data_IF_657848437013
#
_entry.id   IF_657848437013
#
_cell.length_a   1.000
_cell.length_b   1.000
_cell.length_c   1.000
_cell.angle_alpha   90.00
_cell.angle_beta   90.00
_cell.angle_gamma   90.00
#
_symmetry.space_group_name_H-M   'P 1'
#
loop_
_entity.id
_entity.type
_entity.pdbx_description
1 polymer ?
#
# COMPACT_ATOMS: atom_id res chain seq x y z
N UNK A 1 -34.17 0.23 29.11
CA UNK A 1 -34.21 0.52 27.96
C UNK A 1 -33.61 2.05 27.08
N UNK A 2 -34.11 2.67 27.82
CA UNK A 2 -33.81 4.16 27.34
C UNK A 2 -32.42 4.87 27.76
N UNK A 3 -31.62 4.53 28.02
CA UNK A 3 -30.30 4.97 28.19
C UNK A 3 -29.46 3.98 27.08
N UNK A 4 -29.75 2.93 26.95
CA UNK A 4 -29.12 2.45 25.78
C UNK A 4 -29.24 3.14 24.28
N UNK A 5 -30.39 3.78 23.95
CA UNK A 5 -30.95 4.37 22.42
C UNK A 5 -29.86 5.73 22.37
N UNK A 6 -29.91 6.65 23.95
CA UNK A 6 -29.22 7.83 23.84
C UNK A 6 -27.63 7.72 23.19
N UNK A 7 -27.35 6.86 23.66
CA UNK A 7 -25.70 6.05 23.75
C UNK A 7 -25.29 6.04 22.42
N UNK A 8 -26.37 5.03 21.51
CA UNK A 8 -26.22 5.08 20.17
C UNK A 8 -26.17 6.12 19.16
N UNK A 9 -27.20 6.65 19.26
CA UNK A 9 -27.50 7.79 19.00
C UNK A 9 -26.24 8.87 18.68
N UNK A 10 -25.38 9.31 19.99
CA UNK A 10 -24.53 9.69 20.24
C UNK A 10 -23.21 8.98 19.60
N UNK A 11 -22.98 7.51 19.61
CA UNK A 11 -22.11 6.91 18.74
C UNK A 11 -22.21 7.14 17.31
N UNK A 12 -23.76 6.82 16.88
CA UNK A 12 -23.39 7.61 15.54
C UNK A 12 -23.70 8.62 14.81
N UNK A 13 -24.18 9.95 15.47
CA UNK A 13 -23.53 11.19 15.48
C UNK A 13 -22.31 11.20 15.17
N UNK A 14 -21.76 10.49 16.21
CA UNK A 14 -19.73 10.92 15.95
C UNK A 14 -19.38 10.25 14.78
N UNK A 15 -19.61 8.80 14.84
CA UNK A 15 -19.21 8.46 13.20
C UNK A 15 -19.93 9.16 12.08
N UNK A 16 -20.72 9.65 12.17
CA UNK A 16 -21.32 10.44 10.87
C UNK A 16 -20.64 11.85 10.56
N UNK A 17 -20.17 12.31 12.12
CA UNK A 17 -19.23 13.71 12.06
C UNK A 17 -17.89 13.47 12.04
N UNK A 18 -17.50 12.58 11.79
CA UNK A 18 -16.08 11.87 11.72
C UNK A 18 -16.24 11.55 10.09
N UNK A 19 -17.00 10.43 9.72
CA UNK A 19 -17.40 10.26 8.37
C UNK A 19 -17.62 11.58 7.34
N UNK A 20 -18.09 12.68 7.83
CA UNK A 20 -18.49 13.65 7.17
C UNK A 20 -16.89 14.46 6.68
N UNK A 21 -16.16 14.44 8.22
CA UNK A 21 -15.14 15.26 8.37
C UNK A 21 -14.12 14.77 7.65
N UNK A 22 -13.79 13.42 7.20
CA UNK A 22 -12.89 12.92 6.19
C UNK A 22 -13.33 13.13 4.64
N UNK A 23 -14.62 13.44 4.32
CA UNK A 23 -14.77 12.83 3.18
C UNK A 23 -15.25 14.90 2.84
N UNK A 24 -15.15 15.82 3.79
CA UNK A 24 -15.52 16.63 3.22
C UNK A 24 -14.21 17.45 2.51
N UNK A 25 -12.70 17.39 2.67
CA UNK A 25 -11.76 17.90 1.85
C UNK A 25 -11.86 16.77 0.66
N UNK A 26 -12.50 15.88 0.31
CA UNK A 26 -12.27 14.97 -0.93
C UNK A 26 -13.25 15.09 -1.61
N UNK A 27 -14.45 15.84 -0.88
CA UNK A 27 -15.53 16.50 -1.86
C UNK A 27 -15.35 17.86 -2.47
N UNK A 28 -14.26 18.62 -1.32
CA UNK A 28 -13.94 19.68 -1.86
C UNK A 28 -13.02 19.90 -3.07
N UNK A 29 -11.84 18.72 -3.10
CA UNK A 29 -10.71 18.86 -4.34
C UNK A 29 -11.95 18.52 -5.29
N UNK A 30 -12.37 17.49 -5.20
CA UNK A 30 -13.35 16.79 -6.57
C UNK A 30 -14.61 18.19 -7.25
N UNK A 31 -14.65 18.69 -6.11
CA UNK A 31 -15.59 20.59 -6.44
C UNK A 31 -14.61 20.71 -7.14
N UNK A 32 -13.66 21.55 -6.96
CA UNK A 32 -12.77 22.23 -7.50
C UNK A 32 -11.95 21.54 -8.55
N UNK A 33 -12.13 20.48 -8.76
CA UNK A 33 -11.47 19.94 -9.95
C UNK A 33 -12.48 20.14 -11.32
N UNK A 34 -13.70 20.82 -11.44
CA UNK A 34 -14.46 21.24 -12.32
C UNK A 34 -14.16 23.18 -12.16
N UNK A 35 -13.38 23.44 -11.69
CA UNK A 35 -13.23 24.96 -12.10
C UNK A 35 -12.62 25.50 -13.34
N UNK A 36 -12.94 26.79 -13.81
CA UNK A 36 -12.52 26.77 -14.87
C UNK A 36 -11.03 27.93 -15.17
N UNK A 37 -10.75 28.52 -13.92
CA UNK A 37 -9.38 28.94 -13.57
C UNK A 37 -8.16 28.10 -13.33
N UNK A 38 -6.95 28.31 -13.28
CA UNK A 38 -5.90 27.35 -13.09
C UNK A 38 -5.59 27.20 -11.69
N UNK A 39 -5.69 28.53 -11.34
CA UNK A 39 -5.41 28.43 -9.67
C UNK A 39 -6.99 28.82 -8.84
N UNK A 40 -7.64 27.61 -8.72
CA UNK A 40 -8.58 27.85 -7.50
C UNK A 40 -8.86 29.07 -6.85
N UNK A 41 -9.89 30.33 -7.12
CA UNK A 41 -10.00 31.25 -6.39
C UNK A 41 -11.60 30.72 -6.36
N UNK A 42 -12.42 31.56 -5.07
CA UNK A 42 -13.29 31.92 -5.15
C UNK A 42 -14.19 33.28 -5.05
N UNK A 43 -14.88 33.28 -5.51
CA UNK A 43 -16.46 32.43 -6.37
C UNK A 43 -15.10 31.76 -7.46
N UNK A 44 -15.98 31.24 -8.32
CA UNK A 44 -15.29 30.13 -9.43
C UNK A 44 -15.93 30.89 -10.50
N UNK A 45 -15.05 31.16 -11.31
CA UNK A 45 -14.99 31.75 -13.03
C UNK A 45 -16.23 31.33 -13.68
N UNK A 46 -16.30 29.65 -13.64
CA UNK A 46 -17.42 29.02 -14.26
C UNK A 46 -17.09 27.13 -13.61
N UNK A 47 -17.83 26.69 -14.54
CA UNK A 47 -17.30 25.23 -14.39
C UNK A 47 -16.79 24.50 -15.72
N UNK A 48 -15.93 23.81 -15.69
CA UNK A 48 -15.83 22.92 -17.19
C UNK A 48 -15.05 21.50 -17.00
N UNK A 49 -15.40 20.90 -17.63
CA UNK A 49 -14.47 19.36 -18.05
C UNK A 49 -12.98 19.36 -18.94
N UNK A 50 -12.37 20.59 -19.16
CA UNK A 50 -11.43 20.84 -19.92
C UNK A 50 -10.59 20.15 -19.29
N UNK A 51 -9.63 20.16 -17.92
CA UNK A 51 -9.29 19.47 -17.23
C UNK A 51 -9.14 17.87 -17.93
N UNK A 52 -10.38 17.47 -17.57
CA UNK A 52 -10.65 15.56 -18.02
C UNK A 52 -10.33 15.54 -19.42
N UNK A 53 -10.58 16.17 -20.39
CA UNK A 53 -10.34 16.24 -21.21
C UNK A 53 -8.69 16.13 -21.94
N UNK A 54 -8.41 17.19 -21.64
CA UNK A 54 -6.83 17.48 -21.43
C UNK A 54 -5.86 16.89 -21.24
N UNK A 55 -6.19 15.98 -20.01
CA UNK A 55 -5.78 14.78 -19.24
C UNK A 55 -5.16 13.82 -20.22
N UNK A 56 -5.86 13.36 -20.98
CA UNK A 56 -6.10 12.49 -22.48
C UNK A 56 -5.23 12.70 -23.17
N UNK A 57 -4.52 13.65 -23.55
CA UNK A 57 -3.74 14.45 -24.38
C UNK A 57 -2.13 14.65 -23.78
N UNK A 58 -1.78 14.78 -22.14
CA UNK A 58 -0.80 14.50 -21.79
C UNK A 58 -0.44 13.53 -21.94
N UNK A 59 0.78 13.38 -22.61
CA UNK A 59 1.09 12.02 -22.38
C UNK A 59 2.46 11.46 -21.14
N UNK A 60 2.67 12.83 -20.40
CA UNK A 60 3.42 12.64 -19.50
C UNK A 60 2.11 11.80 -18.20
N UNK A 61 0.72 12.58 -18.38
CA UNK A 61 -0.12 12.13 -17.71
C UNK A 61 -0.39 10.48 -17.44
N UNK A 62 -0.22 10.11 -18.68
CA UNK A 62 -0.74 9.04 -19.09
C UNK A 62 0.11 7.95 -18.87
N UNK A 63 1.63 7.99 -19.17
CA UNK A 63 2.76 7.31 -18.90
C UNK A 63 2.98 7.22 -17.82
N UNK A 64 2.82 8.24 -16.65
CA UNK A 64 2.60 8.24 -15.28
C UNK A 64 1.78 7.44 -14.32
N UNK A 65 0.38 7.26 -15.06
CA UNK A 65 -0.34 6.34 -14.79
C UNK A 65 -0.64 5.35 -15.03
N UNK A 66 -0.24 4.93 -16.14
CA UNK A 66 0.27 3.39 -16.91
C UNK A 66 1.25 3.04 -15.85
N UNK A 67 2.43 3.67 -15.77
CA UNK A 67 3.87 2.93 -14.60
C UNK A 67 3.05 2.71 -13.20
N UNK A 68 2.48 3.67 -12.60
CA UNK A 68 1.93 3.92 -11.08
C UNK A 68 0.89 2.40 -11.25
N UNK A 69 0.32 1.96 -12.13
CA UNK A 69 -0.41 0.76 -12.10
C UNK A 69 0.07 -0.35 -11.89
N UNK A 70 1.04 -0.32 -13.20
CA UNK A 70 2.10 -1.38 -14.10
C UNK A 70 2.57 -1.79 -12.11
N UNK A 71 3.43 -1.02 -11.86
CA UNK A 71 4.19 -0.72 -10.49
C UNK A 71 3.18 -1.63 -9.47
N UNK A 72 2.19 -0.95 -9.10
CA UNK A 72 1.58 -1.53 -8.10
C UNK A 72 0.60 -2.34 -8.27
N UNK A 73 0.19 -3.33 -9.23
CA UNK A 73 -0.36 -4.33 -9.47
C UNK A 73 0.90 -5.59 -9.48
N UNK A 74 1.91 -5.26 -10.18
CA UNK A 74 3.13 -6.43 -10.01
C UNK A 74 4.19 -5.99 -8.72
N UNK A 75 4.21 -5.26 -7.86
CA UNK A 75 4.56 -5.10 -6.47
C UNK A 75 3.37 -5.88 -5.23
N UNK A 76 2.11 -5.85 -5.56
CA UNK A 76 1.04 -6.15 -5.13
C UNK A 76 1.33 -7.96 -5.28
N UNK A 77 1.22 -8.13 -6.18
CA UNK A 77 1.47 -9.94 -6.16
C UNK A 77 2.40 -9.86 -6.06
N UNK A 78 3.39 -9.83 -6.07
CA UNK A 78 5.01 -10.13 -5.69
C UNK A 78 4.83 -10.25 -4.35
N UNK A 79 4.54 -9.31 -3.07
CA UNK A 79 4.05 -8.98 -1.88
C UNK A 79 3.06 -9.67 -1.23
N UNK A 80 2.13 -10.08 -2.19
CA UNK A 80 1.43 -11.33 -1.72
C UNK A 80 1.76 -12.67 -1.78
N UNK A 81 2.80 -13.48 -2.63
CA UNK A 81 3.40 -14.49 -3.26
C UNK A 81 4.44 -14.56 -1.85
N UNK A 82 5.26 -13.44 -1.41
CA UNK A 82 5.99 -13.42 -0.51
C UNK A 82 5.48 -13.82 1.00
N UNK A 83 4.37 -12.48 1.18
CA UNK A 83 3.99 -11.77 2.63
C UNK A 83 3.34 -12.81 3.25
N UNK A 84 2.18 -13.93 2.63
CA UNK A 84 1.34 -14.61 2.91
C UNK A 84 2.13 -15.88 3.65
N UNK A 85 3.12 -16.67 2.78
CA UNK A 85 3.53 -17.38 3.44
C UNK A 85 4.67 -17.18 4.77
N UNK A 86 5.38 -16.05 4.41
CA UNK A 86 6.11 -15.17 5.37
C UNK A 86 4.89 -15.71 6.89
N UNK A 87 3.90 -15.10 6.58
CA UNK A 87 2.84 -14.52 7.61
C UNK A 87 2.36 -15.59 8.20
N UNK A 88 2.19 -16.84 7.20
CA UNK A 88 1.91 -18.37 7.83
C UNK A 88 2.97 -18.72 8.36
N UNK A 89 4.31 -18.68 8.25
CA UNK A 89 5.37 -19.25 8.70
C UNK A 89 5.36 -18.40 10.16
N UNK A 90 5.47 -17.58 10.31
CA UNK A 90 5.59 -16.51 11.51
C UNK A 90 4.66 -16.79 12.57
N UNK A 91 3.16 -16.88 12.24
CA UNK A 91 1.94 -17.22 13.06
C UNK A 91 1.98 -19.15 13.28
N UNK A 92 2.48 -19.94 12.62
CA UNK A 92 2.21 -21.36 12.78
C UNK A 92 3.08 -21.83 12.49
N UNK A 93 4.43 -21.80 12.62
CA UNK A 93 5.48 -22.24 12.17
C UNK A 93 6.91 -22.06 13.53
N UNK A 94 7.39 -20.58 13.49
CA UNK A 94 8.17 -20.06 14.07
C UNK A 94 8.37 -18.99 15.33
N UNK A 95 7.44 -19.71 16.43
CA UNK A 95 6.90 -19.50 17.44
C UNK A 95 8.21 -18.34 18.43
N UNK A 96 9.54 -19.33 18.36
CA UNK A 96 10.94 -19.21 19.55
C UNK A 96 11.38 -18.02 18.62
N UNK A 97 11.23 -17.54 17.42
CA UNK A 97 11.93 -16.29 16.90
C UNK A 97 11.19 -15.33 16.16
N UNK A 98 9.77 -15.57 16.30
CA UNK A 98 8.75 -14.53 15.86
C UNK A 98 8.32 -13.01 16.02
N UNK A 99 9.41 -12.91 17.13
CA UNK A 99 9.50 -11.21 17.66
C UNK A 99 10.59 -10.60 16.94
N UNK A 100 11.70 -11.24 16.86
CA UNK A 100 12.49 -10.54 15.86
C UNK A 100 12.52 -10.33 14.23
N UNK A 101 12.21 -12.08 13.57
CA UNK A 101 11.61 -11.83 12.36
C UNK A 101 10.52 -10.85 12.41
N UNK A 102 9.44 -10.83 12.83
CA UNK A 102 8.52 -10.05 12.69
C UNK A 102 9.01 -8.14 12.85
N UNK A 103 9.87 -8.25 13.90
CA UNK A 103 10.64 -6.82 14.01
C UNK A 103 11.11 -6.40 12.73
N UNK A 104 12.30 -7.20 12.16
CA UNK A 104 12.91 -7.43 10.75
C UNK A 104 12.12 -6.90 9.87
N UNK A 105 10.77 -7.88 9.46
CA UNK A 105 10.13 -7.64 8.44
C UNK A 105 9.37 -6.61 8.29
N UNK A 106 8.91 -5.80 9.75
CA UNK A 106 8.23 -4.66 9.97
C UNK A 106 8.72 -3.42 10.13
N UNK A 107 10.44 -3.43 9.86
CA UNK A 107 11.57 -2.35 10.25
C UNK A 107 11.07 -1.27 9.34
N UNK A 108 11.15 -1.82 7.60
CA UNK A 108 10.63 -0.40 6.70
C UNK A 108 9.46 0.69 6.97
N UNK A 109 9.03 -0.40 7.59
CA UNK A 109 7.89 0.53 8.47
C UNK A 109 8.01 2.08 9.47
N UNK A 110 8.93 1.40 9.72
CA UNK A 110 9.34 2.25 11.22
C UNK A 110 10.45 4.00 10.40
N UNK A 111 10.95 3.81 9.61
CA UNK A 111 12.17 4.45 9.10
C UNK A 111 11.18 5.40 8.51
N UNK A 112 11.73 6.89 8.35
CA UNK A 112 10.94 7.79 7.79
C UNK A 112 11.06 7.79 6.59
N UNK A 113 10.21 8.28 5.64
CA UNK A 113 10.16 7.93 4.07
C UNK A 113 11.17 8.55 3.57
N UNK A 114 11.60 9.70 3.06
CA UNK A 114 12.45 10.19 2.98
C UNK A 114 14.04 9.33 3.22
N UNK A 115 14.09 8.70 4.20
CA UNK A 115 15.82 8.04 4.37
C UNK A 115 15.32 6.63 3.87
N UNK A 116 13.95 5.91 3.92
CA UNK A 116 13.87 4.59 3.37
C UNK A 116 14.02 4.68 2.07
N UNK A 117 13.36 5.88 1.24
CA UNK A 117 13.38 6.52 -0.11
C UNK A 117 15.12 6.49 -0.83
N UNK A 118 15.94 7.46 0.21
CA UNK A 118 17.07 7.58 -0.04
C UNK A 118 18.21 6.28 -0.32
N UNK A 119 17.54 5.44 0.92
CA UNK A 119 18.45 4.44 0.85
C UNK A 119 18.17 2.86 -0.30
N UNK A 120 17.25 3.33 -0.56
CA UNK A 120 16.68 2.43 -1.68
C UNK A 120 17.32 2.45 -3.07
N UNK A 121 17.61 4.01 -3.54
CA UNK A 121 17.93 4.34 -4.10
C UNK A 121 19.61 4.86 -4.57
N UNK A 122 20.24 4.30 -2.81
CA UNK A 122 21.56 3.68 -3.04
C UNK A 122 21.74 2.86 -3.02
N UNK A 123 20.67 1.52 -2.72
CA UNK A 123 20.84 0.28 -2.81
C UNK A 123 20.60 0.08 -4.17
N UNK A 124 20.11 0.21 -4.87
CA UNK A 124 19.75 0.34 -6.24
C UNK A 124 21.20 0.95 -7.52
N UNK A 125 21.64 1.94 -6.34
CA UNK A 125 23.20 2.49 -7.17
C UNK A 125 24.20 0.76 -6.55
N UNK A 126 24.33 0.96 -5.78
CA UNK A 126 25.12 -0.25 -5.33
C UNK A 126 24.87 -1.59 -6.66
N UNK A 127 23.72 -1.36 -6.68
CA UNK A 127 23.42 -3.26 -7.16
C UNK A 127 23.60 -2.81 -8.84
N UNK A 128 23.61 -1.79 -9.06
CA UNK A 128 23.80 -1.65 -10.67
C UNK A 128 25.47 -1.46 -10.41
N UNK A 129 25.82 -1.11 -10.10
CA UNK A 129 27.71 -1.09 -9.93
C UNK A 129 27.59 -2.72 -9.79
N UNK A 130 27.48 -3.84 -8.69
CA UNK A 130 27.66 -4.67 -8.53
C UNK A 130 27.53 -5.59 -9.97
N UNK A 131 26.63 -5.16 -10.58
CA UNK A 131 26.05 -6.18 -12.15
C UNK A 131 27.13 -5.96 -12.77
N UNK A 132 27.75 -4.38 -13.24
CA UNK A 132 28.28 -4.17 -14.06
C UNK A 132 29.89 -5.18 -14.00
N UNK A 133 29.82 -5.07 -12.58
CA UNK A 133 30.98 -5.63 -12.21
C UNK A 133 31.16 -6.98 -12.82
N UNK A 134 29.85 -8.04 -12.67
CA UNK A 134 29.64 -9.26 -13.14
C UNK A 134 29.54 -9.08 -14.91
N UNK A 135 29.45 -8.11 -15.54
CA UNK A 135 29.86 -7.65 -16.93
C UNK A 135 28.25 -7.51 -17.61
N UNK A 136 27.18 -7.46 -16.81
CA UNK A 136 25.80 -7.56 -17.39
C UNK A 136 25.69 -5.96 -17.13
N UNK A 137 25.90 -5.26 -18.59
CA UNK A 137 25.74 -3.90 -18.73
C UNK A 137 23.89 -3.27 -18.85
N UNK A 138 23.32 -3.90 -17.83
CA UNK A 138 21.69 -3.49 -17.77
C UNK A 138 21.42 -2.85 -16.43
N UNK A 139 20.71 -1.23 -16.73
CA UNK A 139 20.66 -0.34 -15.67
C UNK A 139 19.39 -0.72 -14.99
N UNK A 140 19.55 -0.37 -13.19
CA UNK A 140 18.92 -0.80 -12.45
C UNK A 140 18.10 0.27 -11.92
N UNK A 141 18.83 1.59 -11.64
CA UNK A 141 18.17 2.79 -11.51
C UNK A 141 17.21 3.75 -12.20
N UNK A 142 16.08 4.04 -12.09
CA UNK A 142 15.01 4.91 -12.93
C UNK A 142 14.69 3.67 -13.74
N UNK A 143 14.52 2.54 -14.10
CA UNK A 143 13.60 1.50 -14.46
C UNK A 143 12.65 0.61 -13.55
N UNK A 144 11.74 0.86 -14.67
CA UNK A 144 10.26 0.05 -14.15
C UNK A 144 10.54 -1.40 -13.01
N UNK A 145 11.72 -1.96 -13.42
CA UNK A 145 12.15 -3.16 -12.63
C UNK A 145 12.92 -2.80 -11.12
N UNK A 146 13.82 -1.95 -10.90
CA UNK A 146 13.63 -1.08 -9.85
C UNK A 146 13.10 -0.59 -9.34
N UNK A 147 12.06 0.26 -9.34
CA UNK A 147 10.75 0.92 -9.17
C UNK A 147 9.92 -0.51 -8.68
N UNK A 148 9.55 -1.43 -9.26
CA UNK A 148 8.62 -2.46 -8.90
C UNK A 148 9.76 -3.29 -7.47
N UNK A 149 10.82 -3.88 -7.72
CA UNK A 149 11.81 -4.27 -6.44
C UNK A 149 11.83 -3.18 -5.12
N UNK A 150 11.48 -1.95 -5.34
CA UNK A 150 11.60 -0.89 -4.39
C UNK A 150 9.85 -0.89 -3.42
N UNK A 151 8.68 -0.91 -4.61
CA UNK A 151 7.79 -0.83 -4.06
C UNK A 151 7.42 -2.30 -3.39
N UNK A 152 8.06 -3.51 -3.77
CA UNK A 152 7.49 -4.74 -3.51
C UNK A 152 8.17 -4.87 -1.92
N UNK A 153 9.43 -4.45 -1.42
CA UNK A 153 9.95 -4.33 -0.31
C UNK A 153 8.87 -3.48 0.61
N UNK A 154 8.27 -2.28 0.03
CA UNK A 154 7.56 -2.09 1.15
C UNK A 154 6.02 -2.48 1.07
N UNK A 155 5.58 -3.41 0.07
CA UNK A 155 4.25 -3.95 0.16
C UNK A 155 4.29 -5.41 1.39
N UNK A 156 5.34 -5.88 1.34
CA UNK A 156 5.73 -6.89 2.07
C UNK A 156 5.49 -6.72 3.67
N UNK A 157 5.86 -5.94 4.52
CA UNK A 157 5.68 -5.45 5.48
C UNK A 157 4.15 -5.69 5.81
N UNK A 158 3.28 -4.88 4.24
CA UNK A 158 1.86 -4.46 4.77
C UNK A 158 1.54 -5.68 4.99
N UNK A 159 1.38 -6.44 3.95
CA UNK A 159 0.89 -7.93 3.43
C UNK A 159 1.24 -8.57 4.82
N UNK A 160 1.84 -9.18 5.29
CA UNK A 160 2.56 -9.66 6.08
C UNK A 160 1.66 -9.31 7.65
N UNK A 161 1.79 -7.88 7.80
CA UNK A 161 1.29 -7.57 9.10
C UNK A 161 -0.63 -7.56 8.84
N UNK A 162 -1.17 -7.25 7.65
CA UNK A 162 -2.56 -7.72 7.49
C UNK A 162 -2.69 -9.10 8.17
N UNK A 163 -2.23 -9.86 6.96
CA UNK A 163 -2.37 -11.39 7.01
C UNK A 163 -2.24 -12.06 8.42
N UNK A 164 -1.27 -11.44 9.62
CA UNK A 164 -0.45 -11.92 10.91
C UNK A 164 -1.82 -11.53 11.49
N UNK A 165 -2.43 -10.28 11.69
CA UNK A 165 -3.74 -10.12 12.31
C UNK A 165 -4.93 -10.43 12.22
N UNK A 166 -5.04 -10.95 10.78
CA UNK A 166 -6.49 -11.66 10.52
C UNK A 166 -5.60 -13.94 11.19
N UNK A 167 -4.77 -14.15 10.98
CA UNK A 167 -4.54 -15.68 11.33
C UNK A 167 -4.84 -16.05 12.60
N UNK A 168 -4.43 -14.55 13.48
CA UNK A 168 -4.14 -14.94 15.10
C UNK A 168 -5.69 -15.06 15.73
N UNK A 169 -6.67 -14.48 14.71
CA UNK A 169 -7.88 -14.52 15.25
C UNK A 169 -8.76 -15.68 14.82
N UNK A 170 -7.83 -16.45 13.90
CA UNK A 170 -8.44 -17.50 12.56
C UNK A 170 -8.67 -18.61 14.00
N UNK A 171 -9.38 -19.64 13.94
CA UNK A 171 -9.92 -20.41 14.93
C UNK A 171 -8.93 -22.16 13.88
N UNK A 172 -8.02 -22.31 14.51
CA UNK A 172 -6.72 -23.40 13.83
C UNK A 172 -7.69 -24.96 14.08
N UNK A 173 -8.57 -25.41 15.09
CA UNK A 173 -9.78 -26.29 14.28
C UNK A 173 -9.92 -26.60 13.51
N UNK A 174 -10.43 -26.08 12.16
CA UNK A 174 -10.51 -25.72 10.66
C UNK A 174 -9.28 -26.50 10.54
N UNK A 175 -8.11 -25.40 10.27
CA UNK A 175 -6.44 -26.46 9.90
C UNK A 175 -6.22 -27.68 10.25
N UNK A 176 -6.32 -28.01 11.74
CA UNK A 176 -6.40 -29.35 12.26
C UNK A 176 -7.32 -30.55 12.12
N UNK A 177 -8.82 -29.88 11.55
CA UNK A 177 -9.61 -30.90 10.85
C UNK A 177 -9.06 -31.23 9.38
N UNK A 178 -8.77 -30.38 8.54
CA UNK A 178 -8.20 -29.96 6.94
C UNK A 178 -6.91 -31.35 6.93
N UNK A 179 -6.04 -31.14 8.15
CA UNK A 179 -4.97 -32.03 8.18
C UNK A 179 -5.47 -33.67 8.56
N UNK A 180 -6.42 -33.92 9.52
CA UNK A 180 -7.05 -35.01 9.67
C UNK A 180 -7.40 -35.55 8.73
N UNK A 181 -8.18 -34.73 7.66
CA UNK A 181 -8.42 -35.64 6.36
C UNK A 181 -7.42 -35.81 5.23
N UNK A 182 -6.20 -35.59 5.60
CA UNK A 182 -5.27 -35.84 5.05
C UNK A 182 -4.31 -34.49 3.83
N UNK A 183 -5.01 -33.39 4.32
CA UNK A 183 -4.11 -32.13 3.66
C UNK A 183 -3.06 -31.88 4.15
N UNK A 184 -1.83 -31.74 3.48
CA UNK A 184 -0.45 -31.14 4.36
C UNK A 184 -0.64 -30.14 4.39
N UNK A 185 0.99 -29.66 5.49
CA UNK A 185 0.71 -27.89 5.93
C UNK A 185 1.49 -27.01 4.79
#
# INVERSE_FOLDING_TARGET
MLHRSWLRLALDAAALASLAFILVPLVFVTWLAFFKQEIPSFPPEGYTLHWFSSMLTQKAIIDGFVTSVEIGLVATLIGLALGVPAALGLVRYVPWWSGAASTLLLMPLVVPAIVLGTAIYVAEVEAEILVYGFGIETPVIGTIGGLIAAHTLIVIPWVVRLVTASLVGFDRSIEEAAQNLGATP
#
